data_IF_838111010487
#
_entry.id   IF_838111010487
#
_cell.length_a   1.000
_cell.length_b   1.000
_cell.length_c   1.000
_cell.angle_alpha   90.00
_cell.angle_beta   90.00
_cell.angle_gamma   90.00
#
_symmetry.space_group_name_H-M   'P 1'
#
loop_
_entity.id
_entity.type
_entity.pdbx_description
1 polymer ?
#
# COMPACT_ATOMS: atom_id res chain seq x y z
N UNK A 1 -25.11 -1.13 -21.03
CA UNK A 1 -23.72 -1.81 -21.01
C UNK A 1 -22.76 -1.78 -19.15
N UNK A 2 -22.63 -2.39 -18.53
CA UNK A 2 -22.00 -2.59 -17.18
C UNK A 2 -20.73 -2.36 -17.56
N UNK A 3 -20.01 -1.03 -17.03
CA UNK A 3 -18.50 -0.39 -17.25
C UNK A 3 -17.72 -1.44 -15.98
N UNK A 4 -16.97 -2.09 -16.15
CA UNK A 4 -16.16 -2.14 -15.02
C UNK A 4 -15.35 -1.33 -14.10
N UNK A 5 -14.31 -1.79 -13.30
CA UNK A 5 -13.36 -1.09 -12.80
C UNK A 5 -12.16 -1.05 -13.36
N UNK A 6 -12.08 -2.22 -14.27
CA UNK A 6 -10.73 -1.92 -15.68
C UNK A 6 -10.80 -1.38 -16.75
N UNK A 7 -11.98 -0.62 -17.37
CA UNK A 7 -13.04 -0.25 -18.11
C UNK A 7 -12.47 1.21 -17.85
N UNK A 8 -12.80 1.60 -16.74
CA UNK A 8 -13.01 3.01 -16.06
C UNK A 8 -11.24 3.15 -15.97
N UNK A 9 -10.12 2.85 -15.45
CA UNK A 9 -8.48 2.90 -15.79
C UNK A 9 -7.97 2.63 -17.07
N UNK A 10 -8.62 2.27 -17.53
CA UNK A 10 -7.92 1.75 -19.39
C UNK A 10 -8.94 3.15 -19.90
N UNK A 11 -9.72 3.80 -19.80
CA UNK A 11 -9.90 5.27 -20.23
C UNK A 11 -9.10 6.20 -19.40
N UNK A 12 -8.77 6.53 -17.90
CA UNK A 12 -8.05 7.08 -17.41
C UNK A 12 -6.60 7.09 -18.44
N UNK A 13 -6.26 5.85 -19.01
CA UNK A 13 -5.04 5.92 -19.51
C UNK A 13 -5.08 5.04 -20.88
N UNK A 14 -5.32 6.28 -21.56
CA UNK A 14 -5.64 5.54 -23.25
C UNK A 14 -4.47 4.78 -24.13
N UNK A 15 -3.23 5.82 -23.60
CA UNK A 15 -2.12 5.24 -24.39
C UNK A 15 -1.71 3.84 -23.99
N UNK A 16 -1.96 3.05 -24.65
CA UNK A 16 -1.56 1.55 -24.28
C UNK A 16 -0.30 1.08 -24.89
N UNK A 17 0.57 2.29 -25.18
CA UNK A 17 1.94 1.98 -25.69
C UNK A 17 2.84 2.35 -24.32
N UNK A 18 2.09 3.43 -23.64
CA UNK A 18 2.67 3.57 -22.51
C UNK A 18 2.13 3.05 -20.77
N UNK A 19 1.29 2.96 -20.80
CA UNK A 19 0.28 2.67 -19.61
C UNK A 19 -0.86 1.49 -20.33
N UNK A 20 0.23 0.65 -18.71
CA UNK A 20 -0.81 -1.27 -19.43
C UNK A 20 -1.42 -1.30 -17.88
N UNK A 21 -3.14 -1.57 -18.57
CA UNK A 21 -3.59 -2.20 -17.09
C UNK A 21 -4.05 -3.60 -17.53
N UNK A 22 -4.20 -3.91 -16.19
CA UNK A 22 -4.08 -5.82 -15.98
C UNK A 22 -5.33 -6.47 -14.79
N UNK A 23 -5.81 -7.27 -14.99
CA UNK A 23 -6.81 -7.57 -14.01
C UNK A 23 -5.96 -8.73 -13.41
N UNK A 24 -5.71 -8.94 -12.31
CA UNK A 24 -4.96 -10.05 -11.64
C UNK A 24 -6.14 -10.79 -10.88
N UNK A 25 -6.90 -10.29 -10.48
CA UNK A 25 -8.02 -10.81 -9.41
C UNK A 25 -9.40 -10.44 -10.48
N UNK A 26 -10.69 -10.72 -9.68
CA UNK A 26 -11.98 -9.93 -9.59
C UNK A 26 -11.76 -8.47 -9.47
N UNK A 27 -10.81 -8.48 -7.85
CA UNK A 27 -11.17 -7.25 -7.06
C UNK A 27 -9.53 -6.54 -7.15
N UNK A 28 -8.60 -7.22 -7.75
CA UNK A 28 -7.30 -6.66 -7.65
C UNK A 28 -6.64 -6.08 -9.60
N UNK A 29 -6.54 -4.63 -9.90
CA UNK A 29 -6.24 -4.45 -11.04
C UNK A 29 -4.92 -3.72 -10.94
N UNK A 30 -4.13 -4.05 -11.43
CA UNK A 30 -2.46 -3.34 -11.69
C UNK A 30 -2.53 -2.56 -12.97
N UNK A 31 -1.71 -1.55 -12.52
CA UNK A 31 -1.75 -0.35 -13.32
C UNK A 31 0.27 0.09 -13.69
N UNK A 32 0.68 -0.54 -14.89
CA UNK A 32 2.22 -0.07 -15.34
C UNK A 32 2.21 1.01 -16.07
N UNK A 33 2.49 2.66 -15.42
CA UNK A 33 2.46 3.42 -15.61
C UNK A 33 3.92 4.22 -16.32
N UNK A 34 4.37 4.60 -17.54
CA UNK A 34 5.00 5.21 -17.70
C UNK A 34 5.02 6.74 -17.09
N UNK A 35 6.69 6.95 -16.57
CA UNK A 35 6.67 8.41 -15.50
C UNK A 35 7.77 9.02 -16.25
N UNK A 36 7.51 10.47 -16.52
CA UNK A 36 8.75 11.60 -16.83
C UNK A 36 9.13 11.47 -16.09
N UNK A 37 10.72 11.70 -15.82
CA UNK A 37 11.65 12.38 -14.91
C UNK A 37 11.26 13.02 -13.98
N UNK A 38 10.70 14.07 -14.28
CA UNK A 38 9.97 15.18 -13.81
C UNK A 38 9.28 14.93 -12.60
N UNK A 39 8.34 13.28 -12.15
CA UNK A 39 7.34 13.31 -11.86
C UNK A 39 8.06 12.56 -9.94
N UNK A 40 7.42 13.34 -8.92
CA UNK A 40 8.10 12.79 -7.76
C UNK A 40 7.34 11.99 -6.95
N UNK A 41 7.47 11.59 -5.76
CA UNK A 41 6.04 10.87 -5.49
C UNK A 41 5.25 11.23 -4.60
N UNK A 42 4.97 12.58 -4.75
CA UNK A 42 3.85 13.51 -4.29
C UNK A 42 2.62 13.51 -5.30
N UNK A 43 3.70 13.44 -6.93
CA UNK A 43 2.80 13.50 -8.05
C UNK A 43 2.13 12.03 -8.12
N UNK A 44 3.24 10.94 -7.63
CA UNK A 44 2.54 9.62 -7.63
C UNK A 44 1.18 9.26 -6.96
N UNK A 45 1.04 10.18 -5.50
CA UNK A 45 0.16 10.14 -4.52
C UNK A 45 -1.08 10.86 -4.75
N UNK A 46 -0.78 11.90 -5.98
CA UNK A 46 -1.77 12.80 -6.38
C UNK A 46 -2.92 11.71 -7.44
N UNK A 47 -1.77 11.57 -8.18
CA UNK A 47 -2.68 10.52 -9.25
C UNK A 47 -3.18 9.31 -8.82
N UNK A 48 -2.95 8.56 -7.93
CA UNK A 48 -3.33 7.19 -7.34
C UNK A 48 -4.38 7.93 -6.27
N UNK A 49 -5.05 9.06 -5.77
CA UNK A 49 -5.98 9.52 -5.36
C UNK A 49 -6.84 9.59 -5.52
N UNK A 50 -6.44 10.12 -7.10
CA UNK A 50 -7.58 10.27 -8.37
C UNK A 50 -8.34 9.56 -8.80
N UNK A 51 -7.17 8.64 -8.72
CA UNK A 51 -7.57 7.08 -9.21
C UNK A 51 -9.19 6.13 -8.31
N UNK A 52 -8.18 6.32 -7.54
CA UNK A 52 -9.61 6.04 -6.03
C UNK A 52 -10.70 6.74 -5.91
N UNK A 53 -10.73 7.59 -6.09
CA UNK A 53 -11.45 8.94 -6.09
C UNK A 53 -12.20 8.32 -7.09
N UNK A 54 -12.30 8.60 -8.10
CA UNK A 54 -12.63 8.10 -9.03
C UNK A 54 -13.52 6.88 -9.43
N UNK A 55 -12.72 5.88 -8.74
CA UNK A 55 -13.78 4.26 -9.18
C UNK A 55 -14.32 4.03 -7.77
N UNK A 56 -13.93 5.27 -6.50
CA UNK A 56 -15.03 5.25 -5.00
C UNK A 56 -15.83 5.24 -5.55
N UNK A 57 -16.59 6.74 -6.49
CA UNK A 57 -17.49 7.50 -7.19
C UNK A 57 -18.42 6.63 -7.67
N UNK A 58 -17.42 5.89 -9.14
CA UNK A 58 -18.58 5.22 -9.47
C UNK A 58 -18.99 3.62 -9.18
N UNK A 59 -18.38 3.02 -8.16
CA UNK A 59 -18.38 1.78 -7.74
C UNK A 59 -19.56 1.86 -6.38
N UNK A 60 -19.51 2.77 -5.25
CA UNK A 60 -19.82 3.19 -4.23
C UNK A 60 -18.93 2.25 -3.44
N UNK A 61 -17.60 1.96 -3.27
CA UNK A 61 -16.64 1.10 -2.42
C UNK A 61 -15.66 1.57 -2.73
N UNK A 62 -14.95 1.06 -1.21
CA UNK A 62 -13.04 1.48 -0.82
C UNK A 62 -12.64 0.90 -1.73
N UNK A 63 -11.26 1.78 -2.19
CA UNK A 63 -10.52 1.72 -3.38
C UNK A 63 -8.95 1.79 -2.31
N UNK A 64 -8.60 0.79 -2.32
CA UNK A 64 -7.31 0.47 -1.69
C UNK A 64 -6.08 1.07 -2.75
N UNK A 65 -5.22 1.59 -2.85
CA UNK A 65 -3.66 2.00 -3.61
C UNK A 65 -2.45 1.86 -2.86
N UNK A 66 -1.94 0.74 -3.65
CA UNK A 66 -0.81 0.25 -3.33
C UNK A 66 0.16 0.70 -4.79
N UNK A 67 1.67 1.26 -4.11
CA UNK A 67 2.39 2.26 -4.79
C UNK A 67 4.12 1.35 -4.50
N UNK A 68 4.33 0.78 -5.83
CA UNK A 68 5.77 0.34 -5.54
C UNK A 68 6.56 1.04 -6.09
N UNK A 69 7.93 1.15 -5.58
CA UNK A 69 9.38 2.09 -6.37
C UNK A 69 9.02 2.14 -7.98
N UNK A 70 9.25 2.79 -8.25
CA UNK A 70 9.50 3.42 -9.66
C UNK A 70 10.83 2.65 -10.16
N UNK A 71 10.70 2.26 -11.32
CA UNK A 71 11.48 1.41 -11.85
C UNK A 71 12.15 1.44 -13.29
N UNK A 72 13.69 2.21 -13.64
CA UNK A 72 13.60 2.17 -15.45
C UNK A 72 13.80 0.93 -16.58
N UNK A 73 13.42 -0.17 -15.96
CA UNK A 73 13.54 -1.43 -17.02
C UNK A 73 12.47 -2.28 -16.49
N UNK A 74 12.33 -2.81 -17.66
CA UNK A 74 10.49 -3.99 -17.76
C UNK A 74 11.89 -4.94 -16.88
N UNK A 75 12.39 -5.30 -16.60
CA UNK A 75 12.96 -6.11 -15.84
C UNK A 75 13.12 -6.30 -14.32
N UNK A 76 12.65 -5.12 -13.83
CA UNK A 76 11.92 -4.86 -12.53
C UNK A 76 10.59 -4.29 -11.94
N UNK A 77 9.82 -4.63 -13.10
CA UNK A 77 8.31 -4.20 -13.15
C UNK A 77 8.00 -5.64 -12.15
N UNK A 78 8.27 -6.35 -12.24
CA UNK A 78 7.85 -8.14 -11.39
C UNK A 78 8.41 -7.60 -9.93
N UNK A 79 9.55 -6.98 -9.73
CA UNK A 79 9.76 -6.28 -8.21
C UNK A 79 8.98 -5.65 -7.69
N UNK A 80 8.91 -4.08 -8.58
CA UNK A 80 8.19 -3.06 -7.98
C UNK A 80 6.50 -3.35 -8.32
N UNK A 81 6.16 -4.53 -8.73
CA UNK A 81 4.88 -5.32 -8.52
C UNK A 81 4.73 -5.63 -6.82
N UNK A 82 5.40 -6.43 -6.21
CA UNK A 82 5.36 -7.43 -4.95
C UNK A 82 5.97 -6.32 -4.31
N UNK A 83 6.63 -5.11 -4.43
CA UNK A 83 6.27 -4.00 -3.38
C UNK A 83 5.21 -3.35 -3.50
N UNK A 84 4.27 -2.95 -4.63
CA UNK A 84 2.96 -2.30 -4.33
C UNK A 84 2.48 -3.45 -3.69
N UNK A 85 2.36 -4.51 -3.77
CA UNK A 85 1.31 -5.51 -3.13
C UNK A 85 1.63 -5.82 -1.47
N UNK A 86 2.97 -5.56 -1.45
CA UNK A 86 3.24 -5.72 0.11
C UNK A 86 3.26 -4.02 0.70
N UNK A 87 2.87 -3.16 0.16
CA UNK A 87 2.31 -1.46 1.04
C UNK A 87 0.91 -2.08 1.39
N UNK A 88 0.25 -2.51 -0.09
CA UNK A 88 -1.33 -2.46 0.64
C UNK A 88 -1.33 -3.88 2.18
N UNK A 89 -0.54 -4.41 1.84
CA UNK A 89 -0.64 -5.80 2.74
C UNK A 89 0.30 -5.35 4.25
N UNK A 90 0.95 -4.59 4.67
CA UNK A 90 1.38 -3.71 5.65
C UNK A 90 0.35 -2.65 5.63
N UNK A 91 -0.03 -1.84 4.70
CA UNK A 91 -1.21 -0.80 4.77
C UNK A 91 -2.41 -1.52 5.83
N UNK A 92 -2.97 -2.29 5.76
CA UNK A 92 -4.03 -3.07 6.43
C UNK A 92 -3.68 -3.46 7.56
N UNK A 93 -2.31 -3.71 7.85
CA UNK A 93 -2.08 -3.92 9.55
C UNK A 93 -1.60 -2.70 10.26
N UNK A 94 -0.83 -1.88 9.53
CA UNK A 94 -0.18 -0.69 10.95
C UNK A 94 -1.00 0.29 10.47
N UNK A 95 -1.88 0.59 9.61
CA UNK A 95 -2.64 1.83 8.98
C UNK A 95 -4.03 1.78 8.58
N UNK A 96 -4.90 1.17 8.96
CA UNK A 96 -6.26 0.53 8.37
C UNK A 96 -6.77 1.97 7.55
N UNK A 97 -6.60 2.99 7.58
CA UNK A 97 -7.12 4.20 7.09
C UNK A 97 -6.79 4.78 6.22
N UNK A 98 -5.52 4.44 6.04
CA UNK A 98 -4.93 4.85 4.30
C UNK A 98 -5.09 4.50 3.34
N UNK A 99 -5.80 5.07 2.25
CA UNK A 99 -6.35 4.49 0.90
C UNK A 99 -5.08 4.44 -0.08
N UNK A 100 -4.32 5.11 -0.03
CA UNK A 100 -3.06 5.00 -0.82
C UNK A 100 -1.96 4.72 0.19
N UNK A 101 -1.28 3.83 -0.06
CA UNK A 101 0.30 3.20 0.50
C UNK A 101 1.38 3.35 -0.65
N UNK A 102 2.08 4.25 -0.05
CA UNK A 102 3.42 3.75 -1.32
C UNK A 102 4.41 2.84 -0.32
N UNK A 103 5.28 1.54 -1.04
CA UNK A 103 6.26 1.49 -0.58
C UNK A 103 7.45 1.53 0.27
N UNK A 104 8.14 3.25 -0.42
CA UNK A 104 8.93 4.17 0.22
C UNK A 104 8.59 5.20 1.44
N UNK A 105 7.50 4.47 1.58
CA UNK A 105 6.87 5.05 2.82
C UNK A 105 6.67 4.32 3.74
N UNK A 106 7.09 2.91 4.00
CA UNK A 106 6.83 2.22 4.23
C UNK A 106 7.28 1.95 5.82
N UNK A 107 8.70 2.49 5.31
CA UNK A 107 9.66 3.09 6.48
C UNK A 107 9.91 1.55 7.40
N UNK A 108 10.02 1.78 8.64
CA UNK A 108 10.84 0.42 9.52
C UNK A 108 9.17 -0.90 9.46
N UNK A 109 7.83 -0.33 8.93
CA UNK A 109 6.95 -1.71 8.90
C UNK A 109 7.08 -2.64 7.52
N UNK A 110 8.00 -2.08 6.77
CA UNK A 110 8.03 -3.07 5.90
C UNK A 110 9.56 -3.82 6.12
N UNK A 111 10.41 -3.70 7.54
CA UNK A 111 11.52 -4.56 8.27
C UNK A 111 10.53 -5.48 9.04
N UNK A 112 9.14 -4.77 9.79
CA UNK A 112 8.37 -6.12 11.38
C UNK A 112 7.82 -6.46 10.27
N UNK A 113 7.19 -6.54 9.02
CA UNK A 113 6.49 -7.30 8.44
C UNK A 113 7.17 -8.39 7.86
N UNK A 114 8.96 -8.16 7.72
CA UNK A 114 9.37 -9.53 7.06
C UNK A 114 9.98 -9.81 8.77
N UNK A 115 10.05 -9.84 9.41
CA UNK A 115 9.87 -10.97 11.02
C UNK A 115 9.40 -12.22 11.29
N UNK A 116 10.37 -13.16 11.13
CA UNK A 116 9.19 -14.40 11.56
C UNK A 116 8.85 -14.35 12.81
N UNK A 117 7.24 -14.36 12.90
CA UNK A 117 6.39 -14.46 13.72
C UNK A 117 7.13 -15.22 15.03
N UNK A 118 7.70 -16.29 15.02
CA UNK A 118 8.80 -17.14 16.37
C UNK A 118 9.42 -15.90 16.79
N UNK A 119 9.97 -15.01 15.89
CA UNK A 119 11.26 -13.67 16.58
C UNK A 119 9.97 -12.73 17.49
N UNK A 120 8.99 -12.13 16.15
CA UNK A 120 8.35 -11.40 17.35
C UNK A 120 7.66 -11.67 18.68
N UNK A 121 7.24 -13.02 18.71
CA UNK A 121 6.78 -13.42 19.85
C UNK A 121 7.55 -13.59 21.12
N UNK A 122 8.79 -14.04 20.93
CA UNK A 122 10.30 -13.79 21.36
C UNK A 122 10.59 -12.78 22.26
N UNK A 123 10.45 -11.92 21.35
CA UNK A 123 10.84 -10.43 21.26
C UNK A 123 9.91 -9.91 23.02
N UNK A 124 8.52 -10.11 21.77
CA UNK A 124 7.24 -9.21 22.71
C UNK A 124 7.29 -10.55 24.45
N UNK A 125 7.82 -11.94 24.66
CA UNK A 125 7.81 -12.33 25.36
C UNK A 125 9.06 -11.55 26.29
N UNK A 126 9.97 -11.01 26.02
CA UNK A 126 11.20 -10.76 26.68
C UNK A 126 10.91 -9.51 26.98
N UNK A 127 9.93 -8.65 26.46
CA UNK A 127 9.60 -7.55 26.60
C UNK A 127 8.56 -7.23 28.01
N UNK A 128 7.43 -8.08 27.49
CA UNK A 128 6.44 -8.04 28.15
C UNK A 128 6.81 -9.55 29.67
N UNK A 129 7.41 -9.10 30.72
CA UNK A 129 7.96 -10.39 31.05
C UNK A 129 6.71 -11.03 32.05
N UNK A 130 5.33 -10.19 32.60
CA UNK A 130 4.64 -10.82 32.95
C UNK A 130 3.15 -9.85 32.31
N UNK A 131 2.35 -10.70 31.52
CA UNK A 131 1.59 -10.23 30.84
C UNK A 131 1.57 -10.49 29.25
N UNK A 132 0.29 -10.03 28.42
CA UNK A 132 0.08 -10.11 27.16
C UNK A 132 0.58 -8.83 26.46
N UNK A 133 0.54 -8.82 25.18
CA UNK A 133 0.23 -7.12 25.16
C UNK A 133 -1.04 -6.93 24.95
N UNK A 134 -1.90 -7.76 25.48
CA UNK A 134 -3.63 -7.86 25.30
C UNK A 134 -3.98 -7.15 26.99
N UNK A 135 -2.60 -7.15 27.89
CA UNK A 135 -2.66 -6.72 29.20
C UNK A 135 -2.73 -5.22 29.66
N UNK A 136 -2.32 -4.47 27.83
CA UNK A 136 -2.35 -3.08 28.24
C UNK A 136 -3.42 -2.48 27.90
N UNK A 137 -3.73 -1.34 28.18
CA UNK A 137 -4.93 -0.94 28.37
C UNK A 137 -5.00 -0.22 26.87
N UNK A 138 -6.00 0.70 26.45
CA UNK A 138 -5.87 1.18 25.07
C UNK A 138 -4.78 2.47 25.27
N UNK A 139 -5.17 3.25 26.37
CA UNK A 139 -4.15 4.32 26.11
C UNK A 139 -2.96 4.41 25.95
N UNK A 140 -2.58 3.10 26.95
CA UNK A 140 -1.19 2.89 26.36
C UNK A 140 -0.71 2.44 25.35
N UNK A 141 -1.86 1.56 25.04
CA UNK A 141 -1.25 0.94 23.03
C UNK A 141 -1.33 2.33 22.03
N UNK A 142 -2.28 3.34 22.61
CA UNK A 142 -2.33 3.99 22.04
C UNK A 142 -1.06 4.82 21.40
N UNK A 143 -0.45 5.36 23.09
CA UNK A 143 0.34 6.16 22.94
C UNK A 143 1.79 5.67 22.45
N UNK A 144 2.12 4.57 22.90
CA UNK A 144 3.12 3.39 21.77
C UNK A 144 2.83 3.69 20.15
N UNK A 145 1.41 3.57 19.94
CA UNK A 145 1.43 3.63 18.64
C UNK A 145 1.73 5.00 17.83
N UNK A 146 1.13 6.27 18.58
CA UNK A 146 1.61 7.83 18.53
C UNK A 146 3.18 7.88 18.21
N UNK A 147 3.68 7.52 19.34
CA UNK A 147 5.13 7.68 19.23
C UNK A 147 5.63 6.95 18.14
N UNK A 148 5.49 6.13 17.38
CA UNK A 148 6.01 5.14 16.28
C UNK A 148 5.68 6.45 15.04
N UNK A 149 4.55 6.51 15.08
CA UNK A 149 3.95 7.71 14.02
C UNK A 149 4.78 8.52 13.91
N UNK A 150 5.24 9.19 14.78
CA UNK A 150 5.82 10.61 14.56
C UNK A 150 7.21 10.96 15.26
N UNK A 151 8.09 9.86 15.42
CA UNK A 151 9.41 9.98 16.04
C UNK A 151 10.43 8.52 15.15
N UNK A 152 9.78 8.40 14.19
CA UNK A 152 10.39 7.60 13.07
C UNK A 152 9.73 8.08 11.58
#
# INVERSE_FOLDING_TARGET
>A
MNISAYDVIQNLFPDKNKDFVFNITESDIVLVKELKSTVDSKDLEKLARSIADTLSSEFYTRVNVGIGTSVIGVKDLARSFKEAQMALEVGKVFDTDKVIVSYDNLGIARLIYHLPTTLCETFLHEVFKVGSIDSLDHETLFTIQKFFENNL
#
